data_IF_066303274467
#
_entry.id   IF_066303274467
#
_cell.length_a   1.000
_cell.length_b   1.000
_cell.length_c   1.000
_cell.angle_alpha   90.00
_cell.angle_beta   90.00
_cell.angle_gamma   90.00
#
_symmetry.space_group_name_H-M   'P 1'
#
loop_
_entity.id
_entity.type
_entity.pdbx_description
1 polymer ?
#
# COMPACT_ATOMS: atom_id res chain seq x y z
N UNK A 1 15.58 9.17 6.28
CA UNK A 1 14.21 9.06 5.61
C UNK A 1 13.58 8.82 6.51
N UNK A 2 12.63 10.37 7.42
CA UNK A 2 11.23 9.25 7.51
C UNK A 2 10.40 9.04 7.05
N UNK A 3 9.91 8.07 7.59
CA UNK A 3 8.55 7.29 6.63
C UNK A 3 7.10 7.66 7.22
N UNK A 4 6.23 8.68 6.05
CA UNK A 4 5.18 9.28 6.12
C UNK A 4 4.04 8.37 6.21
N UNK A 5 4.19 7.57 5.27
CA UNK A 5 2.54 6.19 4.44
C UNK A 5 3.37 5.22 4.46
N UNK A 6 2.69 3.93 4.68
CA UNK A 6 3.18 3.02 4.19
C UNK A 6 2.07 2.23 3.87
N UNK A 7 1.85 2.00 2.10
CA UNK A 7 0.79 1.03 1.46
C UNK A 7 1.43 -0.58 1.95
N UNK A 8 0.50 -1.49 2.42
CA UNK A 8 0.68 -2.78 2.26
C UNK A 8 -0.38 -3.78 1.53
N UNK A 9 -0.23 -4.37 0.76
CA UNK A 9 -1.37 -5.21 0.06
C UNK A 9 -0.83 -6.95 -0.24
N UNK A 10 -1.70 -7.50 0.08
CA UNK A 10 -1.32 -9.10 -0.03
C UNK A 10 -2.50 -9.20 -1.05
N UNK A 11 -2.37 -10.32 -2.13
CA UNK A 11 -3.45 -11.21 -2.50
C UNK A 11 -4.08 -12.75 -1.88
N UNK A 12 -2.97 -13.31 -0.68
CA UNK A 12 -3.61 -14.06 0.01
C UNK A 12 -4.25 -15.30 -0.85
N UNK A 13 -3.19 -16.05 -2.04
CA UNK A 13 -3.90 -17.00 -2.95
C UNK A 13 -3.52 -18.31 -2.86
N UNK A 14 -4.17 -19.33 -3.29
CA UNK A 14 -3.88 -20.32 -3.90
C UNK A 14 -3.81 -20.91 -5.17
N UNK A 15 -3.32 -21.82 -6.27
CA UNK A 15 -1.58 -22.08 -5.77
C UNK A 15 -0.66 -20.75 -5.01
N UNK A 16 0.56 -21.04 -4.34
CA UNK A 16 0.99 -19.89 -4.05
C UNK A 16 2.01 -18.96 -5.34
N UNK A 17 2.14 -19.44 -6.42
CA UNK A 17 2.45 -19.27 -7.77
C UNK A 17 2.04 -18.01 -7.57
N UNK A 18 0.38 -17.64 -8.03
CA UNK A 18 -0.41 -16.53 -7.95
C UNK A 18 -0.25 -15.58 -6.79
N UNK A 19 0.27 -15.90 -5.41
CA UNK A 19 0.31 -15.32 -4.24
C UNK A 19 1.25 -14.03 -4.53
N UNK A 20 0.70 -12.67 -3.93
CA UNK A 20 2.13 -11.65 -3.92
C UNK A 20 1.67 -10.69 -3.01
N UNK A 21 2.42 -10.00 -2.31
CA UNK A 21 2.20 -8.71 -1.71
C UNK A 21 3.34 -7.28 -2.25
N UNK A 22 3.20 -6.61 -1.91
CA UNK A 22 3.81 -4.83 -2.33
C UNK A 22 3.97 -4.55 -0.23
N UNK A 23 4.94 -3.25 -0.53
CA UNK A 23 4.74 -2.42 0.19
C UNK A 23 5.39 -1.00 -0.64
N UNK A 24 4.66 0.27 -0.44
CA UNK A 24 4.86 1.49 -1.03
C UNK A 24 5.46 2.15 0.37
N UNK A 25 6.50 2.75 0.81
CA UNK A 25 6.80 3.50 1.64
C UNK A 25 6.66 4.72 1.07
N UNK A 26 6.12 6.22 1.48
CA UNK A 26 6.18 7.24 1.22
C UNK A 26 7.11 8.38 1.89
N UNK A 27 8.02 8.65 2.21
CA UNK A 27 9.03 9.76 2.82
C UNK A 27 9.02 11.23 2.86
N UNK A 28 9.14 11.52 4.00
CA UNK A 28 9.23 13.12 4.20
C UNK A 28 10.04 13.81 2.82
N UNK A 29 11.20 13.07 2.36
CA UNK A 29 11.99 14.31 1.13
C UNK A 29 10.82 13.84 0.08
N UNK A 30 10.11 13.65 -0.26
CA UNK A 30 9.02 13.53 -1.43
C UNK A 30 9.24 12.18 -2.31
N UNK A 31 10.34 11.67 -1.14
CA UNK A 31 10.51 10.21 -2.48
C UNK A 31 9.73 8.91 -1.61
N UNK A 32 9.39 8.28 -2.78
CA UNK A 32 8.77 6.90 -2.08
C UNK A 32 9.71 5.69 -2.85
N UNK A 33 9.14 4.53 -2.29
CA UNK A 33 10.40 3.37 -2.59
C UNK A 33 9.27 1.84 -2.52
N UNK A 34 9.10 1.01 -3.61
CA UNK A 34 8.35 -0.21 -3.49
C UNK A 34 8.87 -1.42 -3.42
N UNK A 35 8.22 -2.39 -2.82
CA UNK A 35 9.17 -3.39 -2.82
C UNK A 35 7.85 -4.52 -3.28
N UNK A 36 8.19 -5.65 -4.08
CA UNK A 36 7.16 -6.47 -4.69
C UNK A 36 8.13 -7.72 -4.43
N UNK A 37 7.06 -8.63 -3.69
CA UNK A 37 7.38 -10.15 -2.87
C UNK A 37 6.44 -11.50 -3.75
N UNK A 38 6.91 -12.25 -4.53
CA UNK A 38 6.54 -13.39 -4.98
C UNK A 38 6.21 -14.34 -4.04
N UNK A 39 4.63 -14.68 -4.16
CA UNK A 39 4.75 -15.96 -2.74
C UNK A 39 5.04 -15.81 -1.67
N UNK A 40 5.43 -16.25 -0.95
CA UNK A 40 5.98 -16.07 0.95
C UNK A 40 7.26 -16.10 0.85
N UNK A 41 8.42 -15.26 -0.25
CA UNK A 41 9.62 -15.20 -0.67
C UNK A 41 9.76 -13.99 0.76
N UNK A 42 11.28 -14.06 1.03
CA UNK A 42 11.82 -13.43 2.03
C UNK A 42 12.63 -12.00 1.69
N UNK A 43 12.84 -11.88 0.22
CA UNK A 43 13.60 -11.03 -0.55
C UNK A 43 12.59 -10.80 -1.46
N UNK A 44 12.43 -9.13 -1.71
CA UNK A 44 12.11 -8.88 -3.01
C UNK A 44 12.17 -9.40 -4.45
N UNK A 45 11.35 -9.50 -5.24
CA UNK A 45 11.74 -9.71 -6.60
C UNK A 45 11.70 -8.83 -7.53
N UNK A 46 11.48 -7.51 -6.83
CA UNK A 46 11.42 -6.33 -7.44
C UNK A 46 11.54 -4.95 -6.27
N UNK A 47 12.00 -4.10 -6.83
CA UNK A 47 12.58 -2.92 -6.04
C UNK A 47 12.57 -1.79 -6.55
N UNK A 48 11.67 -0.67 -6.63
CA UNK A 48 11.98 0.70 -7.27
C UNK A 48 11.61 1.57 -6.20
N UNK A 49 12.08 3.17 -6.71
CA UNK A 49 12.06 4.34 -6.15
C UNK A 49 11.66 5.74 -7.09
N UNK A 50 10.40 6.26 -6.68
CA UNK A 50 10.32 7.37 -7.81
C UNK A 50 10.25 8.60 -6.39
N UNK A 51 9.92 9.99 -7.41
CA UNK A 51 9.86 11.07 -6.79
C UNK A 51 7.78 11.24 -7.08
N UNK A 52 7.48 11.93 -5.89
CA UNK A 52 5.88 12.64 -5.65
C UNK A 52 5.79 13.57 -5.58
N UNK A 53 4.46 14.13 -5.37
CA UNK A 53 3.87 15.64 -5.01
C UNK A 53 3.68 15.36 -3.89
N UNK A 54 4.57 15.83 -2.72
CA UNK A 54 3.85 15.92 -1.58
C UNK A 54 2.32 16.39 -0.60
N UNK A 55 2.56 17.90 -1.38
CA UNK A 55 0.85 18.22 -1.31
C UNK A 55 -0.21 17.27 -1.69
N UNK A 56 -0.07 16.38 -2.66
CA UNK A 56 -1.15 15.24 -3.10
C UNK A 56 -1.11 14.40 -1.75
N UNK A 57 -0.33 13.92 -1.34
CA UNK A 57 -0.13 13.14 -0.54
C UNK A 57 -0.47 13.50 0.71
N UNK A 58 -0.52 14.57 1.30
CA UNK A 58 -0.86 15.61 2.59
C UNK A 58 -2.47 15.73 1.95
N UNK A 59 -3.27 15.43 0.80
CA UNK A 59 -3.91 15.87 0.55
C UNK A 59 -5.12 14.42 1.13
N UNK A 60 -4.39 13.42 0.81
CA UNK A 60 -5.01 12.02 0.93
C UNK A 60 -4.68 11.52 2.58
N UNK A 61 -3.69 11.99 3.36
CA UNK A 61 -3.60 11.70 4.63
C UNK A 61 -4.89 12.39 5.36
N UNK A 62 -4.97 13.90 4.89
CA UNK A 62 -6.16 14.43 5.86
C UNK A 62 -7.61 13.73 5.43
N UNK A 63 -7.97 13.38 4.04
CA UNK A 63 -9.26 12.47 4.19
C UNK A 63 -8.69 11.24 4.74
N UNK A 64 -7.69 10.75 4.95
CA UNK A 64 -8.04 9.53 5.42
C UNK A 64 -8.12 9.50 7.38
N UNK A 65 -7.65 10.87 7.66
CA UNK A 65 -7.69 11.09 8.91
C UNK A 65 -9.25 11.64 9.79
N UNK A 66 -9.73 11.43 8.78
CA UNK A 66 -11.23 12.49 9.02
C UNK A 66 -11.71 11.01 8.80
N UNK A 67 -11.63 10.11 8.11
CA UNK A 67 -12.39 8.85 8.33
C UNK A 67 -12.50 8.08 9.60
N UNK A 68 -13.87 7.77 10.25
CA UNK A 68 -14.04 7.18 11.34
C UNK A 68 -12.53 5.95 11.88
N UNK A 69 -12.86 5.38 12.64
CA UNK A 69 -11.93 4.77 13.16
C UNK A 69 -12.70 3.40 12.91
N UNK A 70 -12.27 2.92 11.94
CA UNK A 70 -12.80 0.89 12.67
C UNK A 70 -12.33 0.71 13.06
N UNK A 71 -12.20 -0.16 14.02
CA UNK A 71 -11.92 -1.29 14.96
C UNK A 71 -11.80 -2.74 14.00
N UNK A 72 -10.66 -2.33 13.07
CA UNK A 72 -10.77 -3.99 12.15
C UNK A 72 -10.39 -5.07 12.83
N UNK A 73 -10.92 -5.88 12.96
CA UNK A 73 -10.40 -7.27 13.38
C UNK A 73 -9.64 -7.90 12.71
N UNK A 74 -8.15 -8.05 12.84
CA UNK A 74 -7.23 -9.11 11.55
C UNK A 74 -7.73 -10.00 11.54
N UNK A 75 -8.59 -10.14 10.03
CA UNK A 75 -8.35 -11.02 9.46
C UNK A 75 -7.61 -12.37 9.14
N UNK A 76 -7.88 -13.36 9.46
CA UNK A 76 -6.68 -14.41 9.75
C UNK A 76 -6.15 -14.83 8.10
N UNK A 77 -4.88 -14.48 7.97
CA UNK A 77 -4.29 -14.76 7.21
C UNK A 77 -4.46 -15.91 6.11
N UNK A 78 -5.57 -15.74 5.37
CA UNK A 78 -6.22 -16.82 4.15
C UNK A 78 -6.62 -15.78 2.64
N UNK A 79 -6.14 -14.55 3.30
CA UNK A 79 -7.26 -13.46 2.33
C UNK A 79 -6.33 -12.71 1.43
N UNK A 80 -7.11 -11.96 0.23
CA UNK A 80 -6.67 -10.37 -0.04
C UNK A 80 -6.56 -9.71 1.35
N UNK A 81 -5.81 -8.30 1.36
CA UNK A 81 -5.51 -7.59 1.88
C UNK A 81 -5.00 -6.07 1.93
N UNK A 82 -5.54 -5.49 1.81
CA UNK A 82 -5.09 -3.96 1.84
C UNK A 82 -4.61 -3.45 3.29
N UNK A 83 -3.88 -2.14 3.24
CA UNK A 83 -3.41 -1.43 4.44
C UNK A 83 -2.96 -0.44 4.35
N UNK A 84 -3.37 0.98 5.02
CA UNK A 84 -2.81 1.91 5.35
C UNK A 84 -1.76 2.34 6.60
N UNK A 85 -0.91 2.67 6.86
CA UNK A 85 -0.28 3.13 7.96
C UNK A 85 0.29 4.55 7.86
N UNK A 86 0.04 5.30 8.74
CA UNK A 86 0.52 6.72 8.32
C UNK A 86 1.00 7.20 9.94
N UNK A 87 2.23 7.97 9.49
CA UNK A 87 2.77 8.34 10.99
C UNK A 87 2.73 9.77 10.81
N UNK A 88 1.89 10.36 11.84
CA UNK A 88 1.34 12.07 11.95
C UNK A 88 1.91 12.42 13.40
N UNK A 89 2.86 13.12 13.47
CA UNK A 89 3.19 13.69 14.70
C UNK A 89 3.48 13.10 15.62
N UNK A 90 3.66 11.72 15.45
CA UNK A 90 4.18 10.92 16.75
C UNK A 90 2.88 9.80 16.64
N UNK A 91 2.22 9.73 16.50
CA UNK A 91 0.52 9.04 16.75
C UNK A 91 0.94 8.17 15.05
N UNK A 92 0.78 7.05 15.69
CA UNK A 92 0.77 6.01 14.07
C UNK A 92 -0.73 5.24 14.18
N UNK A 93 -1.64 5.81 12.78
CA UNK A 93 -3.09 5.22 12.66
C UNK A 93 -2.35 4.06 11.64
N UNK A 94 -3.37 3.07 12.06
CA UNK A 94 -3.28 1.92 10.79
C UNK A 94 -4.79 1.81 10.62
N UNK A 95 -4.96 2.02 9.44
CA UNK A 95 -5.96 1.43 8.71
C UNK A 95 -6.40 0.17 8.05
N UNK A 96 -6.97 -1.18 7.99
CA UNK A 96 -6.90 -2.24 7.40
C UNK A 96 -8.48 -1.77 6.63
N UNK A 97 -8.55 -1.90 4.74
CA UNK A 97 -9.21 -1.42 4.26
C UNK A 97 -10.07 -2.89 4.05
N UNK A 98 -11.45 -2.54 4.57
CA UNK A 98 -12.37 -3.47 4.30
C UNK A 98 -13.30 -3.38 2.30
N UNK A 99 -13.73 -4.30 1.82
CA UNK A 99 -14.48 -4.21 0.72
C UNK A 99 -15.58 -3.05 0.74
N UNK A 100 -16.10 -2.74 2.14
CA UNK A 100 -17.32 -2.12 2.24
C UNK A 100 -16.70 -0.36 2.07
N UNK A 101 -15.49 -0.06 2.73
CA UNK A 101 -15.15 0.78 2.70
C UNK A 101 -14.60 1.49 1.45
N UNK A 102 -15.21 2.04 1.02
CA UNK A 102 -15.44 3.09 -0.34
C UNK A 102 -14.29 4.14 -0.49
N UNK A 103 -14.74 4.58 0.23
CA UNK A 103 -13.75 5.92 0.63
C UNK A 103 -12.39 5.55 0.81
N UNK A 104 -11.90 4.22 1.49
CA UNK A 104 -10.48 4.04 1.97
C UNK A 104 -10.26 3.32 0.67
N UNK A 105 -10.73 2.91 0.01
CA UNK A 105 -10.39 2.33 -1.29
C UNK A 105 -10.05 2.97 -2.53
N UNK A 106 -10.58 3.93 -2.49
CA UNK A 106 -10.68 5.25 -3.46
C UNK A 106 -9.34 6.19 -3.01
N UNK A 107 -8.93 6.02 -1.92
CA UNK A 107 -7.80 6.74 -1.71
C UNK A 107 -6.58 5.90 -1.52
N UNK A 108 -6.76 5.10 -1.44
CA UNK A 108 -5.81 3.57 -1.46
C UNK A 108 -5.00 3.82 -2.85
N UNK A 109 -6.36 3.80 -4.13
CA UNK A 109 -6.09 3.49 -5.58
C UNK A 109 -5.57 4.58 -5.94
N UNK A 110 -6.05 5.73 -5.34
CA UNK A 110 -4.97 7.76 -5.89
C UNK A 110 -3.10 7.22 -5.09
N UNK A 111 -3.44 6.55 -3.92
CA UNK A 111 -2.09 6.32 -3.43
C UNK A 111 -1.30 6.08 -4.24
N UNK A 112 -1.71 4.45 -5.12
CA UNK A 112 -0.72 3.52 -6.28
C UNK A 112 -0.73 4.98 -7.25
N UNK A 113 -1.49 5.56 -7.78
CA UNK A 113 -1.41 6.48 -8.98
C UNK A 113 -0.14 7.30 -8.36
N UNK A 114 -0.13 8.14 -7.06
CA UNK A 114 0.92 8.86 -6.62
C UNK A 114 2.04 8.11 -6.86
N UNK A 115 2.23 6.90 -6.73
CA UNK A 115 3.45 5.98 -7.43
C UNK A 115 3.95 5.94 -8.13
N UNK A 116 2.92 5.72 -8.93
CA UNK A 116 3.32 5.29 -10.40
C UNK A 116 1.63 5.13 -11.30
N UNK A 117 1.93 6.40 -12.50
CA UNK A 117 0.32 6.31 -12.95
C UNK A 117 0.13 5.03 -13.56
N UNK A 118 0.73 4.34 -13.91
CA UNK A 118 0.83 3.12 -15.22
C UNK A 118 0.67 1.43 -13.93
N UNK A 119 0.29 2.11 -12.61
CA UNK A 119 1.06 1.08 -11.24
C UNK A 119 0.27 -0.11 -11.84
N UNK A 120 -0.91 -0.73 -12.32
CA UNK A 120 -1.51 -1.80 -12.22
C UNK A 120 -0.21 -2.69 -13.52
N UNK A 121 -0.10 -1.77 -14.29
CA UNK A 121 0.98 -2.44 -15.61
C UNK A 121 2.30 -2.79 -14.58
N UNK A 122 2.63 -1.96 -13.95
CA UNK A 122 3.85 -2.21 -12.78
C UNK A 122 4.17 -3.39 -12.33
N UNK A 123 3.01 -3.55 -11.53
CA UNK A 123 2.42 -4.51 -10.83
C UNK A 123 2.26 -6.10 -11.54
N UNK A 124 1.70 -6.01 -12.78
CA UNK A 124 1.47 -7.24 -13.58
C UNK A 124 2.74 -6.98 -14.08
N UNK A 125 3.55 -7.07 -14.85
CA UNK A 125 4.89 -7.05 -15.00
C UNK A 125 5.48 -7.86 -13.99
N UNK A 126 5.72 -7.53 -12.87
CA UNK A 126 6.53 -8.00 -11.55
C UNK A 126 5.78 -9.59 -11.18
N UNK A 127 4.64 -9.23 -11.30
CA UNK A 127 3.41 -10.55 -10.39
C UNK A 127 3.46 -11.33 -11.75
N UNK A 128 2.80 -11.54 -12.65
CA UNK A 128 2.86 -12.40 -13.90
C UNK A 128 3.70 -12.65 -14.81
N UNK A 129 4.95 -12.30 -14.73
CA UNK A 129 5.82 -13.05 -15.55
C UNK A 129 6.02 -14.32 -15.21
N UNK A 130 5.70 -15.17 -16.26
CA UNK A 130 6.17 -16.38 -16.51
C UNK A 130 5.72 -16.87 -18.17
#
# INVERSE_FOLDING_TARGET
METILVLIYTTGSRPLSYAYSYTINFYSDATASIKIYRGYENSPTYSDKTDYDIAVLENKISILSALPEHETTPLLTEGERREIIYVDNGRTLRRIITPEDRQAIKVYEQLLLLFDEDFQVLISNQTYDT
#
